data_IF_064052859012
#
_entry.id   IF_064052859012
#
_cell.length_a   1.000
_cell.length_b   1.000
_cell.length_c   1.000
_cell.angle_alpha   90.00
_cell.angle_beta   90.00
_cell.angle_gamma   90.00
#
_symmetry.space_group_name_H-M   'P 1'
#
loop_
_entity.id
_entity.type
_entity.pdbx_description
1 polymer ?
#
# COMPACT_ATOMS: atom_id res chain seq x y z
N UNK A 1 -5.29 -7.53 5.24
CA UNK A 1 -5.70 -6.61 6.20
C UNK A 1 -4.42 -6.48 6.99
N UNK A 2 -3.19 -6.36 6.61
CA UNK A 2 -1.57 -6.11 7.63
C UNK A 2 -2.14 -4.70 7.97
N UNK A 3 -0.65 -4.48 9.02
CA UNK A 3 -0.59 -3.18 9.83
C UNK A 3 -0.41 -1.69 8.89
N UNK A 4 -0.35 -2.12 8.13
CA UNK A 4 0.27 -1.06 6.95
C UNK A 4 -1.17 -0.53 5.76
N UNK A 5 -2.34 -1.40 6.18
CA UNK A 5 -3.01 -0.93 4.89
C UNK A 5 -4.09 -0.01 5.38
N UNK A 6 -5.21 0.66 4.59
CA UNK A 6 -5.90 1.70 4.49
C UNK A 6 -6.88 0.94 6.19
N UNK A 7 -7.56 0.09 6.10
CA UNK A 7 -8.35 -0.55 7.34
C UNK A 7 -7.16 -1.99 7.68
N UNK A 8 -7.01 -2.30 8.79
CA UNK A 8 -6.32 -3.31 9.47
C UNK A 8 -6.94 -4.39 10.64
N UNK A 9 -6.52 -5.48 10.10
CA UNK A 9 -7.06 -6.23 11.46
C UNK A 9 -5.52 -6.73 12.53
N UNK A 10 -4.73 -6.35 11.96
CA UNK A 10 -3.46 -6.62 12.53
C UNK A 10 -2.54 -7.29 11.55
N UNK A 11 -2.80 -8.86 11.13
CA UNK A 11 -3.04 -9.74 10.10
C UNK A 11 -4.14 -10.02 9.49
N UNK A 12 -4.04 -10.62 8.53
CA UNK A 12 -5.63 -11.14 7.97
C UNK A 12 -5.47 -11.17 6.12
N UNK A 13 -6.51 -11.53 5.64
CA UNK A 13 -7.02 -11.36 4.26
C UNK A 13 -8.26 -12.10 4.45
N UNK A 14 -8.96 -11.76 2.37
CA UNK A 14 -10.32 -12.56 2.67
C UNK A 14 -10.19 -12.61 1.23
N UNK A 15 -10.88 -14.03 1.21
CA UNK A 15 -11.25 -14.47 -0.27
C UNK A 15 -12.67 -13.89 -0.01
N UNK A 16 -12.78 -13.64 -1.33
CA UNK A 16 -14.45 -13.61 -2.20
C UNK A 16 -14.65 -14.44 -3.33
N UNK A 17 -16.11 -14.88 -2.96
CA UNK A 17 -16.17 -16.08 -4.91
C UNK A 17 -17.77 -16.34 -4.55
N UNK A 18 -18.37 -16.38 -6.12
CA UNK A 18 -19.62 -16.65 -6.29
C UNK A 18 -19.99 -17.84 -6.54
N UNK A 19 -18.03 -18.50 -6.69
CA UNK A 19 -18.25 -19.90 -6.76
C UNK A 19 -18.28 -21.10 -5.50
N UNK A 20 -19.40 -21.87 -5.65
CA UNK A 20 -19.41 -22.53 -4.44
C UNK A 20 -18.54 -23.46 -4.04
N UNK A 21 -18.15 -24.66 -4.96
CA UNK A 21 -16.93 -25.15 -5.31
C UNK A 21 -15.33 -24.44 -4.29
N UNK A 22 -15.13 -23.76 -5.27
CA UNK A 22 -14.22 -22.69 -4.62
C UNK A 22 -14.20 -22.54 -2.86
N UNK A 23 -15.50 -21.66 -2.83
CA UNK A 23 -15.38 -21.48 -1.38
C UNK A 23 -15.27 -22.35 -0.75
N UNK A 24 -16.39 -24.21 -0.20
CA UNK A 24 -16.12 -24.83 0.23
C UNK A 24 -14.41 -25.10 0.62
N UNK A 25 -13.72 -25.29 -0.73
CA UNK A 25 -12.43 -25.49 -0.67
C UNK A 25 -11.16 -24.82 0.41
N UNK A 26 -11.83 -23.45 0.09
CA UNK A 26 -11.10 -22.42 0.64
C UNK A 26 -11.26 -22.89 2.51
N UNK A 27 -12.89 -22.64 2.71
CA UNK A 27 -13.05 -23.24 4.29
C UNK A 27 -12.36 -24.29 4.85
N UNK A 28 -12.52 -25.01 4.11
CA UNK A 28 -11.63 -26.45 4.38
C UNK A 28 -10.01 -26.09 4.66
N UNK A 29 -9.26 -25.83 3.47
CA UNK A 29 -8.19 -25.13 3.99
C UNK A 29 -7.64 -24.33 5.50
N UNK A 30 -8.25 -23.59 5.05
CA UNK A 30 -8.11 -22.19 5.96
C UNK A 30 -8.22 -22.86 7.55
N UNK A 31 -9.17 -24.14 7.41
CA UNK A 31 -9.85 -24.70 8.94
C UNK A 31 -8.81 -25.98 9.41
N UNK A 32 -7.29 -25.70 8.69
CA UNK A 32 -6.42 -26.73 8.91
C UNK A 32 -7.08 -28.19 8.34
N UNK A 33 -7.67 -28.03 7.46
CA UNK A 33 -7.97 -29.55 6.40
C UNK A 33 -8.93 -30.15 7.38
N UNK A 34 -9.70 -29.78 8.42
CA UNK A 34 -10.73 -30.94 9.32
C UNK A 34 -11.67 -31.32 8.60
N UNK A 35 -12.19 -32.82 8.50
CA UNK A 35 -13.21 -33.26 7.84
C UNK A 35 -14.43 -33.32 8.48
N UNK A 36 -15.49 -33.02 7.79
CA UNK A 36 -16.59 -32.39 8.28
C UNK A 36 -17.20 -33.88 8.99
N UNK A 37 -16.90 -35.06 8.77
CA UNK A 37 -17.69 -36.24 8.98
C UNK A 37 -16.93 -36.99 10.38
N UNK A 38 -15.98 -36.31 10.75
CA UNK A 38 -14.91 -37.05 11.87
C UNK A 38 -14.35 -35.78 12.63
N UNK A 39 -14.38 -35.66 13.61
CA UNK A 39 -13.51 -35.01 15.06
C UNK A 39 -12.13 -35.33 14.87
N UNK A 40 -11.63 -34.01 15.12
CA UNK A 40 -9.74 -34.17 14.87
C UNK A 40 -9.33 -34.88 13.81
N UNK A 41 -9.83 -35.10 12.84
CA UNK A 41 -9.29 -35.47 11.41
C UNK A 41 -9.44 -34.66 10.60
N UNK A 42 -7.91 -35.31 10.04
CA UNK A 42 -7.52 -34.36 9.09
C UNK A 42 -7.66 -34.74 7.64
N UNK A 43 -8.10 -34.79 6.11
CA UNK A 43 -8.49 -35.40 5.12
C UNK A 43 -7.79 -34.98 3.81
N UNK A 44 -7.10 -33.50 4.67
CA UNK A 44 -5.97 -32.91 3.14
C UNK A 44 -5.14 -32.06 4.50
N UNK A 45 -4.24 -31.38 3.53
CA UNK A 45 -3.06 -30.50 3.55
C UNK A 45 -4.21 -29.12 4.27
N UNK A 46 -3.99 -28.86 5.02
CA UNK A 46 -4.42 -27.37 5.52
C UNK A 46 -4.15 -26.80 6.59
N UNK A 47 -4.35 -25.16 6.78
CA UNK A 47 -3.52 -24.08 7.60
C UNK A 47 -4.73 -23.65 8.58
N UNK A 48 -4.04 -22.95 9.05
CA UNK A 48 -4.42 -22.28 10.10
C UNK A 48 -4.54 -20.93 9.94
N UNK A 49 -5.64 -20.09 9.19
CA UNK A 49 -5.62 -19.52 8.45
C UNK A 49 -7.03 -18.84 8.63
N UNK A 50 -7.75 -19.23 9.80
CA UNK A 50 -8.97 -18.73 10.30
C UNK A 50 -8.61 -17.20 11.36
N UNK A 51 -9.19 -16.13 10.91
CA UNK A 51 -9.32 -14.97 11.45
C UNK A 51 -9.73 -15.44 13.02
N UNK A 52 -9.08 -14.74 13.87
CA UNK A 52 -9.03 -15.04 15.59
C UNK A 52 -10.40 -13.74 16.21
N UNK A 53 -11.15 -13.67 16.56
CA UNK A 53 -12.18 -13.11 17.67
C UNK A 53 -11.28 -11.68 17.87
N UNK A 54 -10.18 -11.52 18.01
CA UNK A 54 -8.97 -10.16 18.42
C UNK A 54 -8.82 -9.47 16.99
N UNK A 55 -8.54 -10.17 16.06
CA UNK A 55 -8.29 -9.17 14.96
C UNK A 55 -9.63 -9.21 13.90
N UNK A 56 -10.65 -9.78 14.29
CA UNK A 56 -12.06 -9.75 14.11
C UNK A 56 -12.54 -8.15 14.68
N UNK A 57 -12.73 -8.19 15.85
CA UNK A 57 -13.04 -6.78 16.64
C UNK A 57 -12.17 -5.87 16.46
N UNK A 58 -10.85 -5.77 16.29
CA UNK A 58 -10.12 -4.50 15.30
C UNK A 58 -10.46 -4.17 14.00
N UNK A 59 -10.56 -5.53 13.32
CA UNK A 59 -11.15 -5.02 11.59
C UNK A 59 -12.35 -4.67 11.89
N UNK A 60 -13.43 -4.40 12.92
CA UNK A 60 -14.97 -4.30 12.82
C UNK A 60 -14.21 -2.54 13.37
N UNK A 61 -13.91 -2.37 14.00
CA UNK A 61 -13.52 -0.87 14.66
C UNK A 61 -13.27 0.10 13.41
N UNK A 62 -11.99 -0.97 12.35
CA UNK A 62 -11.15 -0.29 11.73
C UNK A 62 -12.46 -0.01 10.42
N UNK A 63 -13.27 -0.74 10.30
CA UNK A 63 -14.27 -0.81 9.11
C UNK A 63 -15.09 0.43 9.27
N UNK A 64 -15.69 0.41 10.48
CA UNK A 64 -16.68 1.67 10.93
C UNK A 64 -16.56 2.79 10.91
N UNK A 65 -14.76 2.91 10.68
CA UNK A 65 -14.17 4.32 10.38
C UNK A 65 -13.50 4.58 8.80
N UNK A 66 -13.91 3.20 8.10
CA UNK A 66 -13.08 3.16 6.86
C UNK A 66 -13.61 4.58 5.68
N UNK A 67 -14.91 5.22 5.95
CA UNK A 67 -14.68 6.03 4.92
C UNK A 67 -14.27 7.50 5.04
N UNK A 68 -14.35 7.79 6.73
CA UNK A 68 -13.43 8.86 7.13
C UNK A 68 -12.35 8.84 6.71
N UNK A 69 -11.76 7.25 7.16
CA UNK A 69 -9.92 7.12 6.98
C UNK A 69 -10.23 7.70 4.85
N UNK A 70 -10.51 7.41 3.95
CA UNK A 70 -10.51 7.41 2.80
C UNK A 70 -10.98 8.31 2.50
N UNK A 71 -11.76 9.35 3.19
CA UNK A 71 -11.80 11.02 3.14
C UNK A 71 -10.49 11.74 3.32
N UNK A 72 -10.44 11.27 4.38
CA UNK A 72 -8.88 12.16 4.69
C UNK A 72 -8.00 11.61 3.59
N UNK A 73 -7.50 10.89 3.57
CA UNK A 73 -6.34 10.42 2.97
C UNK A 73 -6.55 11.06 1.31
N UNK A 74 -7.23 11.09 1.00
CA UNK A 74 -8.20 11.76 -0.72
C UNK A 74 -7.70 13.42 0.00
N UNK A 75 -8.05 13.97 0.68
CA UNK A 75 -7.07 15.38 1.19
C UNK A 75 -6.03 15.47 1.02
N UNK A 76 -5.53 14.47 2.10
CA UNK A 76 -3.54 14.67 2.06
C UNK A 76 -3.41 14.93 0.63
N UNK A 77 -3.76 13.32 -0.45
CA UNK A 77 -3.79 13.82 -1.56
C UNK A 77 -3.67 14.72 -2.53
N UNK A 78 -4.75 15.89 -2.24
CA UNK A 78 -5.29 16.89 -3.21
C UNK A 78 -4.63 17.78 -2.20
N UNK A 79 -4.20 18.31 -1.10
CA UNK A 79 -2.86 18.79 -0.56
C UNK A 79 -1.12 18.52 -1.48
N UNK A 80 -1.10 17.36 -1.60
CA UNK A 80 -0.19 16.98 -1.97
C UNK A 80 -0.25 17.89 -3.23
N UNK A 81 -0.80 17.15 -4.47
CA UNK A 81 -1.48 17.61 -5.76
C UNK A 81 -1.24 19.41 -6.02
N UNK A 82 -1.76 19.89 -4.87
CA UNK A 82 -1.94 21.60 -5.09
C UNK A 82 -0.55 22.30 -4.85
N UNK A 83 0.02 21.63 -3.88
CA UNK A 83 1.87 22.31 -3.70
C UNK A 83 2.47 22.00 -3.64
N UNK A 84 2.59 20.67 -3.84
CA UNK A 84 3.83 19.87 -5.47
C UNK A 84 4.07 21.01 -6.43
N UNK A 85 5.88 20.95 -6.09
CA UNK A 85 6.24 21.84 -7.73
C UNK A 85 5.68 21.14 -9.02
N UNK A 86 5.26 21.74 -10.45
CA UNK A 86 5.71 21.04 -11.45
C UNK A 86 6.28 19.77 -11.77
N UNK A 87 7.42 20.54 -11.54
CA UNK A 87 8.89 19.21 -11.75
C UNK A 87 8.80 18.34 -11.31
N UNK A 88 7.89 17.54 -9.68
CA UNK A 88 7.65 16.44 -9.30
C UNK A 88 6.34 16.27 -9.81
N UNK A 89 6.28 15.14 -10.43
CA UNK A 89 4.79 14.49 -10.92
C UNK A 89 3.72 13.88 -9.71
N UNK A 90 3.11 13.84 -9.35
CA UNK A 90 2.10 13.17 -8.29
C UNK A 90 1.37 12.55 -9.04
N UNK A 91 1.12 11.23 -8.83
CA UNK A 91 0.15 10.15 -9.18
C UNK A 91 -1.14 10.92 -9.14
N UNK A 92 -1.96 10.40 -10.15
CA UNK A 92 -3.09 11.32 -10.49
C UNK A 92 -4.34 9.81 -10.37
N UNK A 93 -5.55 9.79 -9.91
CA UNK A 93 -6.75 9.39 -10.38
C UNK A 93 -7.55 9.64 -11.82
N UNK A 94 -7.62 8.19 -12.11
CA UNK A 94 -8.17 7.90 -13.85
C UNK A 94 -9.65 8.48 -13.36
N UNK A 95 -10.51 9.08 -14.22
CA UNK A 95 -11.72 9.20 -14.53
C UNK A 95 -12.78 8.23 -14.11
N UNK A 96 -12.37 7.26 -14.39
CA UNK A 96 -13.45 5.75 -14.05
C UNK A 96 -13.25 5.38 -12.52
N UNK A 97 -12.21 5.71 -12.05
CA UNK A 97 -11.72 4.77 -10.54
C UNK A 97 -11.62 5.77 -9.40
N UNK A 98 -12.54 4.86 -8.41
CA UNK A 98 -12.11 5.88 -7.12
C UNK A 98 -11.40 5.66 -6.22
N UNK A 99 -10.04 6.41 -6.41
CA UNK A 99 -9.05 5.84 -5.84
C UNK A 99 -8.86 5.95 -4.25
N UNK A 100 -8.35 5.44 -3.41
CA UNK A 100 -8.24 5.46 -2.23
C UNK A 100 -7.47 5.77 -0.95
N UNK A 101 -6.50 6.12 -2.31
CA UNK A 101 -4.78 6.93 -1.85
C UNK A 101 -4.11 6.08 -0.61
N UNK A 102 -4.33 4.65 -0.68
CA UNK A 102 -3.08 3.93 0.35
C UNK A 102 -1.89 4.66 0.26
N UNK A 103 -1.25 5.21 -0.57
CA UNK A 103 -0.29 5.59 -0.80
C UNK A 103 -0.38 6.88 -1.44
N UNK A 104 0.54 7.69 -1.18
CA UNK A 104 0.62 9.33 -2.44
C UNK A 104 1.93 8.91 -2.72
N UNK A 105 2.11 8.58 -4.24
CA UNK A 105 3.50 8.62 -4.75
C UNK A 105 3.75 9.70 -5.70
N UNK A 106 5.09 9.53 -5.64
CA UNK A 106 5.43 11.06 -6.49
C UNK A 106 6.72 10.11 -7.48
N UNK A 107 6.67 10.64 -8.52
CA UNK A 107 8.08 10.46 -9.50
C UNK A 107 8.78 11.51 -9.87
N UNK A 108 9.90 11.64 -9.48
CA UNK A 108 11.50 12.26 -9.87
C UNK A 108 11.68 11.83 -11.10
N UNK A 109 12.63 13.03 -11.83
CA UNK A 109 13.33 12.73 -13.43
C UNK A 109 14.23 11.81 -13.27
N UNK A 110 15.06 11.30 -12.04
CA UNK A 110 15.98 10.08 -12.40
C UNK A 110 15.79 9.64 -11.14
N UNK A 111 16.37 8.39 -11.12
CA UNK A 111 16.81 6.80 -9.87
C UNK A 111 17.66 7.59 -9.20
N UNK A 112 18.39 8.85 -9.83
CA UNK A 112 19.86 9.64 -8.86
C UNK A 112 19.22 10.52 -7.78
N UNK A 113 18.23 11.11 -8.90
CA UNK A 113 17.57 12.51 -8.35
C UNK A 113 16.32 11.88 -6.69
N UNK A 114 15.84 10.74 -6.87
CA UNK A 114 15.10 9.88 -6.27
C UNK A 114 15.80 9.88 -4.54
N UNK A 115 16.99 9.07 -5.21
CA UNK A 115 17.54 9.01 -3.41
C UNK A 115 18.43 10.66 -3.04
N UNK A 116 18.55 11.63 -3.73
CA UNK A 116 18.71 13.23 -3.24
C UNK A 116 17.73 13.46 -2.10
N UNK A 117 16.63 13.33 -3.28
CA UNK A 117 15.25 14.00 -2.89
C UNK A 117 15.33 12.91 -1.13
N UNK A 118 15.27 11.86 -1.09
CA UNK A 118 15.34 10.91 -0.21
C UNK A 118 15.81 11.69 1.40
N UNK A 119 16.94 11.68 1.13
CA UNK A 119 17.79 12.15 1.56
C UNK A 119 17.61 13.51 2.95
N UNK A 120 17.39 14.22 1.43
CA UNK A 120 16.54 15.82 1.73
C UNK A 120 15.83 15.64 2.68
N UNK A 121 14.81 15.25 2.19
CA UNK A 121 13.35 14.95 3.58
C UNK A 121 13.82 14.14 4.44
N UNK A 122 14.94 13.09 4.62
CA UNK A 122 14.97 12.36 6.06
C UNK A 122 16.25 13.80 6.76
N UNK A 123 16.61 14.86 6.50
CA UNK A 123 17.57 15.32 6.95
C UNK A 123 16.77 16.73 8.02
N UNK A 124 15.62 16.68 6.83
CA UNK A 124 14.04 17.32 7.49
C UNK A 124 13.06 16.54 8.64
N UNK A 125 13.69 15.46 8.79
CA UNK A 125 12.75 14.10 10.00
C UNK A 125 11.32 14.06 8.98
N UNK A 126 11.72 13.73 7.35
CA UNK A 126 10.10 13.48 7.10
C UNK A 126 10.87 12.17 6.47
N UNK A 127 10.09 10.77 6.95
CA UNK A 127 10.47 10.07 6.46
C UNK A 127 9.62 9.56 5.35
N UNK A 128 10.35 8.91 4.45
CA UNK A 128 10.20 8.20 3.09
C UNK A 128 9.94 6.89 2.38
N UNK A 129 9.20 6.02 1.95
CA UNK A 129 9.57 5.30 1.10
C UNK A 129 9.68 5.05 -0.69
N UNK A 130 10.74 3.73 -0.96
CA UNK A 130 10.84 3.83 -2.24
C UNK A 130 9.40 3.28 -2.85
N UNK A 131 8.66 3.59 -3.69
CA UNK A 131 8.05 2.52 -4.72
C UNK A 131 8.33 1.28 -4.92
N UNK A 132 7.77 0.34 -4.95
CA UNK A 132 8.58 -0.96 -4.91
C UNK A 132 8.77 -1.40 -6.07
N UNK A 133 9.80 -1.94 -5.79
CA UNK A 133 10.47 -2.70 -6.92
C UNK A 133 9.98 -3.53 -7.65
N UNK A 134 10.15 -3.85 -9.06
CA UNK A 134 9.78 -4.83 -9.99
C UNK A 134 10.05 -6.44 -9.71
N UNK A 135 9.30 -7.27 -9.12
CA UNK A 135 9.34 -8.39 -9.02
C UNK A 135 10.07 -9.56 -9.61
N UNK A 136 10.22 -9.46 -11.34
CA UNK A 136 10.94 -10.13 -12.23
C UNK A 136 12.53 -9.57 -11.92
N UNK A 137 12.84 -7.87 -11.45
CA UNK A 137 14.19 -7.99 -10.80
C UNK A 137 14.43 -8.66 -10.02
N UNK A 138 13.98 -9.22 -9.13
CA UNK A 138 14.16 -9.73 -8.18
C UNK A 138 15.03 -11.05 -7.96
N UNK A 139 16.19 -11.19 -7.14
CA UNK A 139 17.56 -12.75 -7.42
C UNK A 139 16.32 -13.94 -8.14
N UNK A 140 15.29 -14.19 -6.88
CA UNK A 140 14.73 -15.53 -6.91
C UNK A 140 13.62 -15.46 -8.55
N UNK A 141 13.66 -14.61 -8.92
CA UNK A 141 12.87 -14.47 -10.43
C UNK A 141 13.22 -14.11 -11.45
N UNK A 142 14.51 -13.55 -11.11
CA UNK A 142 15.36 -12.70 -12.43
C UNK A 142 16.22 -14.26 -13.41
N UNK A 143 15.78 -15.24 -13.74
CA UNK A 143 16.18 -16.24 -14.13
C UNK A 143 16.18 -15.92 -15.49
N UNK A 144 14.59 -15.70 -15.99
CA UNK A 144 14.14 -15.25 -17.40
C UNK A 144 14.10 -13.63 -17.56
N UNK A 145 14.95 -13.29 -18.55
CA UNK A 145 15.09 -11.57 -18.67
C UNK A 145 13.54 -11.45 -19.07
N UNK A 146 13.12 -10.44 -18.68
CA UNK A 146 11.91 -9.61 -19.01
C UNK A 146 12.00 -8.81 -18.44
N UNK A 147 11.08 -7.54 -19.70
CA UNK A 147 11.09 -6.10 -19.33
C UNK A 147 10.17 -6.00 -19.76
N UNK A 148 9.83 -5.03 -18.49
CA UNK A 148 8.85 -4.04 -17.84
C UNK A 148 9.08 -2.90 -17.82
N UNK A 149 9.31 -1.73 -19.26
CA UNK A 149 10.02 -0.90 -18.51
C UNK A 149 8.95 -0.02 -18.22
N UNK A 150 8.01 0.23 -17.81
CA UNK A 150 6.57 0.78 -17.38
C UNK A 150 6.99 0.55 -15.99
N UNK A 151 7.05 -0.79 -15.67
CA UNK A 151 7.08 -0.75 -13.97
C UNK A 151 8.35 -0.29 -13.64
N UNK A 152 9.75 -0.84 -14.64
CA UNK A 152 10.68 -0.59 -14.11
C UNK A 152 10.81 0.81 -13.64
N UNK A 153 10.40 1.63 -14.45
CA UNK A 153 10.81 3.43 -14.62
C UNK A 153 10.28 3.77 -12.94
N UNK A 154 8.87 3.46 -12.93
CA UNK A 154 8.20 3.47 -11.79
C UNK A 154 8.81 2.90 -10.21
N UNK A 155 9.37 2.24 -10.77
CA UNK A 155 9.90 1.48 -9.28
C UNK A 155 11.35 2.49 -8.97
N UNK A 156 11.93 2.74 -9.91
CA UNK A 156 13.19 3.27 -9.87
C UNK A 156 13.00 4.57 -9.17
N UNK A 157 12.01 5.60 -10.11
CA UNK A 157 12.20 7.15 -9.90
C UNK A 157 11.27 7.40 -8.25
N UNK A 158 10.21 6.31 -8.14
CA UNK A 158 8.47 6.79 -7.34
C UNK A 158 9.38 6.34 -5.82
N UNK A 159 9.03 7.29 -4.77
CA UNK A 159 8.59 7.69 -3.64
C UNK A 159 7.29 7.72 -3.25
N UNK A 160 6.95 7.15 -1.99
CA UNK A 160 6.18 7.37 -1.52
C UNK A 160 6.26 8.20 -0.31
N UNK A 161 4.88 9.03 -0.39
CA UNK A 161 4.83 10.09 1.02
C UNK A 161 4.31 9.82 2.58
N UNK A 162 4.66 10.75 3.03
CA UNK A 162 3.90 10.22 4.35
C UNK A 162 1.97 10.48 4.17
N UNK A 163 1.47 9.43 4.45
CA UNK A 163 -0.15 9.80 3.94
C UNK A 163 -0.71 9.31 4.93
N UNK A 164 -0.69 8.59 6.34
CA UNK A 164 -1.76 8.42 7.28
C UNK A 164 -2.68 9.27 7.50
N UNK A 165 -3.92 8.73 8.21
CA UNK A 165 -4.92 9.64 8.35
C UNK A 165 -4.80 10.53 9.35
N UNK A 166 -3.73 10.32 10.30
CA UNK A 166 -3.92 11.17 11.24
C UNK A 166 -2.62 12.54 10.90
N UNK A 167 -2.23 12.35 10.08
CA UNK A 167 -1.18 13.67 9.72
C UNK A 167 -2.07 14.82 9.21
N UNK A 168 -1.64 16.28 9.77
CA UNK A 168 -2.15 17.10 10.13
C UNK A 168 -1.94 18.20 8.61
N UNK A 169 -2.55 18.90 8.23
CA UNK A 169 -2.75 19.60 6.79
C UNK A 169 -1.09 20.11 7.54
N UNK A 170 -0.98 21.29 8.32
CA UNK A 170 0.24 21.85 8.40
C UNK A 170 1.72 20.80 8.20
N UNK A 171 1.32 19.62 8.62
CA UNK A 171 2.60 18.57 8.60
C UNK A 171 2.74 18.39 6.59
N UNK A 172 1.88 18.23 6.06
CA UNK A 172 1.27 17.69 4.52
C UNK A 172 1.74 18.96 3.98
N UNK A 173 1.73 20.21 4.28
CA UNK A 173 2.56 21.45 3.56
C UNK A 173 3.78 21.45 3.92
N UNK A 174 4.20 21.26 5.32
CA UNK A 174 5.52 21.12 5.58
C UNK A 174 6.41 20.48 4.70
N UNK A 175 5.71 18.95 4.06
CA UNK A 175 6.34 18.03 3.24
C UNK A 175 6.20 18.51 1.96
N UNK A 176 5.26 19.29 1.29
CA UNK A 176 5.40 20.05 0.34
C UNK A 176 6.37 21.24 -0.04
N UNK A 177 6.24 21.98 0.88
CA UNK A 177 7.62 23.21 0.90
C UNK A 177 9.11 22.45 1.17
N UNK A 178 9.40 21.42 2.02
CA UNK A 178 10.30 20.69 1.84
C UNK A 178 10.86 19.97 0.68
N UNK A 179 10.00 19.53 0.12
CA UNK A 179 10.47 19.06 -1.51
C UNK A 179 10.29 20.12 -2.94
N UNK A 180 9.39 21.69 -2.39
CA UNK A 180 9.67 22.27 -3.28
C UNK A 180 10.74 22.92 -3.06
N UNK A 181 11.45 23.33 -1.86
CA UNK A 181 12.92 23.65 -1.34
C UNK A 181 13.92 22.98 -2.81
N UNK A 182 13.75 21.49 -2.13
CA UNK A 182 14.85 20.69 -2.88
C UNK A 182 15.03 21.02 -4.41
N UNK A 183 13.57 21.65 -5.07
CA UNK A 183 13.40 22.01 -6.34
C UNK A 183 13.89 23.60 -6.91
N UNK A 184 13.89 24.22 -5.63
CA UNK A 184 14.14 25.61 -5.89
C UNK A 184 16.00 25.88 -5.99
N UNK A 185 16.65 24.57 -5.50
CA UNK A 185 18.10 25.17 -5.29
C UNK A 185 18.59 24.19 -6.56
N UNK A 186 18.16 23.89 -7.42
CA UNK A 186 18.87 22.84 -8.85
C UNK A 186 17.88 23.86 -10.20
#
# INVERSE_FOLDING_TARGET
FFGNKTITTGEGGMVVTNDKTLYDRCLHFKGQGLAVHRQYWHDVIGYNYRMTNICAAIGLAQLEQADDFISRKREIADIYKKNINSLVQVHKESKDVFHTYWMVSILTRTAEEREELRNHLADKLIETRPVFYPVHTMPMYSEKYQKHPIAEDLGWRGINLPSFPSLSNEQVIYICESINEFYSDK
#
